data_IF_260736129600
#
_entry.id   IF_260736129600
#
_cell.length_a   1.000
_cell.length_b   1.000
_cell.length_c   1.000
_cell.angle_alpha   90.00
_cell.angle_beta   90.00
_cell.angle_gamma   90.00
#
_symmetry.space_group_name_H-M   'P 1'
#
loop_
_entity.id
_entity.type
_entity.pdbx_description
1 polymer ?
#
# COMPACT_ATOMS: atom_id res chain seq x y z
N UNK A 1 -7.46 39.65 96.49
CA UNK A 1 -6.64 39.10 95.29
C UNK A 1 -6.73 37.81 94.67
N UNK A 2 -7.43 36.96 95.48
CA UNK A 2 -7.77 35.71 94.70
C UNK A 2 -8.46 35.90 93.40
N UNK A 3 -9.32 36.47 92.89
CA UNK A 3 -10.14 36.77 91.35
C UNK A 3 -9.37 37.16 90.76
N UNK A 4 -7.99 38.05 90.76
CA UNK A 4 -7.12 38.48 89.62
C UNK A 4 -6.08 37.01 89.06
N UNK A 5 -6.12 36.25 89.73
CA UNK A 5 -5.51 35.19 89.79
C UNK A 5 -5.66 34.05 88.89
N UNK A 6 -7.29 33.35 88.60
CA UNK A 6 -8.00 33.23 88.09
C UNK A 6 -8.48 33.75 87.11
N UNK A 7 -8.29 34.65 87.03
CA UNK A 7 -8.82 35.50 85.62
C UNK A 7 -7.24 35.60 84.65
N UNK A 8 -6.52 35.49 85.24
CA UNK A 8 -4.92 35.33 84.64
C UNK A 8 -4.14 33.93 84.02
N UNK A 9 -5.13 32.82 84.62
CA UNK A 9 -5.16 31.30 84.41
C UNK A 9 -5.71 31.05 83.17
N UNK A 10 -7.48 31.57 83.40
CA UNK A 10 -7.91 31.23 82.17
C UNK A 10 -7.68 32.26 80.71
N UNK A 11 -6.95 33.38 80.60
CA UNK A 11 -6.65 33.91 79.87
C UNK A 11 -5.41 33.15 79.11
N UNK A 12 -4.59 32.88 80.07
CA UNK A 12 -3.11 32.14 79.66
C UNK A 12 -3.42 30.77 78.94
N UNK A 13 -4.39 30.25 79.43
CA UNK A 13 -4.98 28.75 78.48
C UNK A 13 -5.63 28.80 77.53
N UNK A 14 -6.47 29.75 77.86
CA UNK A 14 -7.47 30.20 76.45
C UNK A 14 -6.45 30.58 75.23
N UNK A 15 -5.31 31.23 75.53
CA UNK A 15 -4.32 31.71 74.69
C UNK A 15 -3.38 30.52 74.43
N UNK A 16 -3.19 29.43 75.12
CA UNK A 16 -1.98 28.23 74.75
C UNK A 16 -3.16 27.84 73.64
N UNK A 17 -4.35 27.09 73.55
CA UNK A 17 -5.79 26.24 73.09
C UNK A 17 -5.66 26.67 71.98
N UNK A 18 -5.51 28.50 71.87
CA UNK A 18 -5.92 29.18 70.55
C UNK A 18 -4.94 28.87 69.38
N UNK A 19 -3.67 28.67 70.26
CA UNK A 19 -2.60 28.81 69.08
C UNK A 19 -2.25 27.61 68.66
N UNK A 20 -2.65 26.34 69.86
CA UNK A 20 -2.76 24.99 69.27
C UNK A 20 -3.75 24.83 67.88
N UNK A 21 -4.98 25.09 68.13
CA UNK A 21 -5.85 25.58 67.11
C UNK A 21 -5.16 25.87 65.87
N UNK A 22 -4.57 27.04 65.82
CA UNK A 22 -3.93 27.53 64.63
C UNK A 22 -2.80 27.03 64.25
N UNK A 23 -1.99 26.13 64.99
CA UNK A 23 -1.20 25.34 64.31
C UNK A 23 -2.00 23.85 63.91
N UNK A 24 -2.53 23.51 64.34
CA UNK A 24 -3.59 22.19 63.61
C UNK A 24 -3.60 23.14 61.89
N UNK A 25 -4.31 23.67 61.95
CA UNK A 25 -4.97 24.40 60.92
C UNK A 25 -3.87 24.88 59.91
N UNK A 26 -2.85 25.29 60.36
CA UNK A 26 -1.94 25.51 59.56
C UNK A 26 -1.08 24.07 58.94
N UNK A 27 -1.11 23.14 59.65
CA UNK A 27 0.01 21.70 59.24
C UNK A 27 -1.59 21.04 58.57
N UNK A 28 -2.66 21.07 58.30
CA UNK A 28 -4.14 20.74 58.16
C UNK A 28 -3.76 21.51 56.23
N UNK A 29 -3.74 22.85 56.15
CA UNK A 29 -3.67 23.44 54.48
C UNK A 29 -2.41 22.79 54.50
N UNK A 30 -0.66 23.02 55.13
CA UNK A 30 -0.35 22.04 54.59
C UNK A 30 0.06 20.70 53.67
N UNK A 31 -0.74 19.78 54.47
CA UNK A 31 -1.11 18.71 54.03
C UNK A 31 -1.60 18.51 53.03
N UNK A 32 -2.58 19.44 52.71
CA UNK A 32 -3.61 19.47 51.81
C UNK A 32 -2.68 20.14 50.34
N UNK A 33 -1.93 21.21 50.35
CA UNK A 33 -0.96 21.46 49.55
C UNK A 33 -0.12 20.59 48.97
N UNK A 34 0.58 19.98 49.85
CA UNK A 34 1.42 18.77 49.79
C UNK A 34 0.71 17.32 48.82
N UNK A 35 -0.54 17.01 49.41
CA UNK A 35 -1.12 16.21 48.09
C UNK A 35 -1.52 16.94 46.78
N UNK A 36 -1.70 18.21 46.69
CA UNK A 36 -2.09 18.70 45.80
C UNK A 36 -1.20 18.81 44.81
N UNK A 37 -0.27 19.06 44.85
CA UNK A 37 1.53 19.12 44.28
C UNK A 37 1.70 17.64 44.09
N UNK A 38 2.16 16.88 44.95
CA UNK A 38 1.91 15.26 44.54
C UNK A 38 1.35 14.93 43.39
N UNK A 39 0.04 15.21 43.40
CA UNK A 39 -0.95 14.90 42.45
C UNK A 39 -1.00 15.64 41.30
N UNK A 40 -0.39 16.73 41.06
CA UNK A 40 0.22 17.70 39.74
C UNK A 40 1.70 16.79 39.56
N UNK A 41 2.80 16.99 40.11
CA UNK A 41 3.49 15.87 39.70
C UNK A 41 3.47 14.78 38.87
N UNK A 42 2.21 13.98 39.73
CA UNK A 42 2.05 12.64 38.66
C UNK A 42 1.56 12.71 37.92
N UNK A 43 0.92 14.24 37.49
CA UNK A 43 0.05 14.23 36.32
C UNK A 43 0.91 14.76 34.97
N UNK A 44 1.54 15.64 35.27
CA UNK A 44 2.77 15.75 34.18
C UNK A 44 3.69 15.25 34.16
N UNK A 45 4.15 13.90 34.94
CA UNK A 45 4.76 13.00 35.08
C UNK A 45 4.06 11.62 34.02
N UNK A 46 2.78 11.64 33.70
CA UNK A 46 1.94 10.95 33.07
C UNK A 46 2.21 11.56 31.68
N UNK A 47 1.74 13.12 31.49
CA UNK A 47 1.90 13.55 30.30
C UNK A 47 3.09 13.61 29.59
N UNK A 48 3.83 13.81 30.55
CA UNK A 48 5.39 14.05 29.42
C UNK A 48 5.64 12.68 29.15
N UNK A 49 5.45 11.34 29.91
CA UNK A 49 5.42 9.89 29.00
C UNK A 49 4.80 9.89 27.80
N UNK A 50 3.09 10.07 28.08
CA UNK A 50 2.53 10.39 26.08
C UNK A 50 3.47 10.73 25.50
N UNK A 51 3.63 12.29 25.67
CA UNK A 51 3.75 12.70 24.90
C UNK A 51 5.82 12.18 24.13
N UNK A 52 6.49 12.01 25.10
CA UNK A 52 7.42 11.13 24.44
C UNK A 52 7.67 9.88 23.57
N UNK A 53 6.59 9.01 24.78
CA UNK A 53 5.86 8.10 23.51
C UNK A 53 5.64 8.15 21.97
N UNK A 54 4.65 9.38 22.01
CA UNK A 54 4.30 9.98 20.52
C UNK A 54 5.64 10.25 19.90
N UNK A 55 6.56 10.72 20.49
CA UNK A 55 7.60 11.50 19.76
C UNK A 55 8.56 10.41 19.29
N UNK A 56 9.17 9.30 20.04
CA UNK A 56 9.44 7.46 19.79
C UNK A 56 8.94 7.21 18.62
N UNK A 57 7.49 7.04 18.70
CA UNK A 57 7.26 6.40 17.50
C UNK A 57 6.95 7.26 16.33
N UNK A 58 7.18 8.24 16.04
CA UNK A 58 7.74 9.54 14.84
C UNK A 58 8.92 9.03 14.13
N UNK A 59 9.79 9.59 15.84
CA UNK A 59 10.96 8.90 15.67
C UNK A 59 11.68 7.26 14.80
N UNK A 60 10.98 6.58 15.12
CA UNK A 60 10.95 5.76 14.40
C UNK A 60 10.52 4.68 13.20
N UNK A 61 9.73 5.82 12.96
CA UNK A 61 8.99 5.51 11.59
C UNK A 61 9.81 5.65 10.39
N UNK A 62 10.19 4.72 9.15
CA UNK A 62 10.99 4.98 8.17
C UNK A 62 10.83 5.48 6.69
N UNK A 63 10.79 6.59 7.25
CA UNK A 63 9.80 7.74 6.28
C UNK A 63 10.12 9.23 7.00
N UNK A 64 10.40 9.96 6.29
CA UNK A 64 10.88 11.40 6.94
C UNK A 64 9.48 11.47 7.04
N UNK A 65 9.57 12.57 8.33
CA UNK A 65 8.52 13.11 8.27
C UNK A 65 8.88 14.79 9.73
N UNK A 66 8.31 15.59 9.08
CA UNK A 66 8.71 17.01 9.52
C UNK A 66 7.21 18.05 9.84
N UNK A 67 7.37 18.90 10.65
CA UNK A 67 5.86 19.64 11.27
C UNK A 67 6.48 20.92 11.15
N UNK A 68 6.10 22.11 10.57
CA UNK A 68 6.42 23.22 10.56
C UNK A 68 5.33 24.35 11.43
N UNK A 69 5.50 24.93 12.07
CA UNK A 69 4.88 26.06 12.76
C UNK A 69 4.40 27.07 11.45
N UNK A 70 2.71 27.10 10.89
CA UNK A 70 2.25 28.10 9.99
C UNK A 70 2.58 29.37 10.55
N UNK A 71 2.06 29.49 12.03
CA UNK A 71 2.00 31.33 13.20
C UNK A 71 3.15 31.48 13.02
N UNK A 72 4.46 30.52 13.59
CA UNK A 72 5.72 31.23 13.59
C UNK A 72 6.79 31.26 12.24
N UNK A 73 6.53 31.56 11.06
CA UNK A 73 6.71 31.89 9.64
C UNK A 73 7.40 30.48 8.88
N UNK A 74 6.35 29.58 9.55
CA UNK A 74 6.60 28.34 8.78
C UNK A 74 8.05 27.45 9.26
N UNK A 75 8.09 27.73 10.60
CA UNK A 75 9.72 27.50 11.03
C UNK A 75 9.65 25.97 11.60
N UNK A 76 11.02 25.36 11.18
CA UNK A 76 10.32 23.59 11.75
C UNK A 76 10.19 23.79 13.13
N UNK A 77 9.30 22.58 13.71
CA UNK A 77 9.11 22.40 14.98
C UNK A 77 8.94 20.99 15.37
N UNK A 78 9.05 20.16 14.57
CA UNK A 78 9.49 18.68 14.04
C UNK A 78 10.10 18.01 13.22
N UNK A 79 11.49 17.43 13.43
CA UNK A 79 12.06 17.05 12.37
C UNK A 79 12.47 15.49 12.94
N UNK A 80 11.83 14.17 12.32
CA UNK A 80 12.53 13.23 12.74
C UNK A 80 13.85 12.53 12.33
N UNK A 81 13.84 11.16 12.49
CA UNK A 81 15.55 11.02 12.43
C UNK A 81 15.94 10.52 10.79
N UNK A 82 14.44 10.02 10.24
CA UNK A 82 14.64 9.42 8.87
C UNK A 82 14.69 10.87 7.73
N UNK A 83 14.20 12.33 8.27
CA UNK A 83 14.06 13.39 8.14
C UNK A 83 15.45 13.85 8.01
N UNK A 84 16.69 13.24 9.23
CA UNK A 84 17.63 14.18 9.36
C UNK A 84 18.50 13.04 8.31
N UNK A 85 18.34 11.79 8.26
CA UNK A 85 19.16 10.68 7.23
C UNK A 85 18.91 10.90 5.91
N UNK A 86 17.87 11.37 5.51
CA UNK A 86 17.74 11.42 4.14
C UNK A 86 18.25 13.18 3.70
N UNK A 87 17.94 14.40 4.64
CA UNK A 87 18.60 15.25 4.11
C UNK A 87 19.73 15.71 4.95
N UNK A 88 20.48 14.92 4.98
CA UNK A 88 22.15 15.22 5.85
C UNK A 88 21.79 16.27 6.85
N UNK A 89 20.50 17.02 7.73
CA UNK A 89 20.59 17.99 8.09
C UNK A 89 19.78 17.28 9.28
N UNK A 90 20.82 17.54 10.50
CA UNK A 90 20.42 17.02 11.77
C UNK A 90 19.14 17.14 12.12
N UNK A 91 18.46 17.11 13.37
CA UNK A 91 16.69 17.58 14.02
C UNK A 91 17.62 18.94 15.07
N UNK A 92 18.49 19.20 15.42
CA UNK A 92 19.14 20.51 15.96
C UNK A 92 19.63 21.73 15.25
N UNK A 93 19.96 21.34 14.25
CA UNK A 93 20.10 22.05 12.91
C UNK A 93 18.85 22.35 11.99
N UNK A 94 17.98 21.87 11.91
CA UNK A 94 16.06 22.05 11.25
C UNK A 94 15.49 23.20 12.26
N UNK A 95 15.24 22.19 13.52
CA UNK A 95 14.30 22.98 14.05
C UNK A 95 14.77 24.55 14.76
N UNK A 96 13.45 25.38 14.50
CA UNK A 96 13.19 26.65 15.06
C UNK A 96 14.00 27.30 13.58
N UNK A 97 14.37 26.72 12.62
CA UNK A 97 14.91 27.58 11.01
C UNK A 97 13.53 27.45 10.24
N UNK A 98 13.67 28.37 9.10
CA UNK A 98 12.92 28.07 7.78
C UNK A 98 13.65 27.24 6.72
N UNK A 99 12.76 27.01 5.81
CA UNK A 99 13.12 26.41 4.54
C UNK A 99 14.19 27.02 3.66
N UNK A 100 14.53 28.92 4.31
CA UNK A 100 15.19 29.67 3.51
C UNK A 100 16.79 29.54 4.48
N UNK A 101 16.93 29.57 5.99
CA UNK A 101 17.95 29.51 6.42
C UNK A 101 18.46 27.79 6.47
N UNK A 102 17.61 26.86 5.94
CA UNK A 102 18.29 25.31 5.42
C UNK A 102 18.79 25.08 4.16
N UNK A 103 18.00 25.70 3.51
CA UNK A 103 18.39 25.27 2.23
C UNK A 103 18.44 26.33 0.89
N UNK A 104 18.81 27.68 1.13
CA UNK A 104 18.57 28.99 0.69
C UNK A 104 17.87 29.26 0.25
N UNK A 105 18.14 30.19 -0.78
CA UNK A 105 17.13 31.56 -0.99
C UNK A 105 16.03 30.65 -2.09
N UNK A 106 16.83 30.46 -3.40
CA UNK A 106 16.37 29.92 -4.57
C UNK A 106 15.39 28.12 -4.28
N UNK A 107 15.45 27.28 -3.09
CA UNK A 107 14.87 26.25 -2.50
C UNK A 107 13.89 26.67 -1.53
N UNK A 108 14.19 27.60 -0.85
CA UNK A 108 13.33 28.10 0.22
C UNK A 108 12.03 28.81 -0.39
N UNK A 109 12.40 30.06 -1.39
CA UNK A 109 11.18 30.18 -2.09
C UNK A 109 9.82 29.52 -2.27
N UNK A 110 10.47 28.40 -3.35
CA UNK A 110 9.64 27.15 -3.94
C UNK A 110 9.13 26.52 -2.98
N UNK A 111 9.62 26.21 -1.93
CA UNK A 111 8.94 25.22 -0.13
C UNK A 111 7.98 25.86 0.13
N UNK A 112 8.24 27.13 0.06
CA UNK A 112 7.71 28.33 1.12
C UNK A 112 6.08 28.59 0.07
N UNK A 113 6.05 28.85 -1.28
CA UNK A 113 5.15 29.01 -1.73
C UNK A 113 4.29 27.90 -2.33
N UNK A 114 4.60 26.53 -2.10
CA UNK A 114 3.62 25.78 -2.14
C UNK A 114 3.22 25.16 -0.71
N UNK A 115 3.86 25.51 0.17
CA UNK A 115 3.49 25.66 1.82
C UNK A 115 2.22 26.78 2.03
N UNK A 116 2.39 28.04 1.10
CA UNK A 116 1.29 29.01 1.43
C UNK A 116 0.02 28.79 0.67
N UNK A 117 0.23 28.05 -0.18
CA UNK A 117 -0.24 27.29 -1.38
C UNK A 117 -1.12 26.12 -0.74
N UNK A 118 -1.45 25.87 -0.37
CA UNK A 118 -1.27 24.35 0.79
C UNK A 118 -2.21 25.10 1.52
N UNK A 119 -1.91 26.16 2.65
CA UNK A 119 -2.49 26.93 3.65
C UNK A 119 -4.00 27.51 3.43
N UNK A 120 -3.53 28.06 2.16
CA UNK A 120 -4.60 28.69 1.55
C UNK A 120 -5.87 27.74 1.30
N UNK A 121 -5.38 26.76 0.16
CA UNK A 121 -6.09 26.14 -0.30
C UNK A 121 -7.06 24.84 0.26
N UNK A 122 -6.07 24.35 1.59
CA UNK A 122 -7.01 23.59 2.44
C UNK A 122 -6.91 22.24 2.07
N UNK A 123 -6.52 21.93 0.98
CA UNK A 123 -6.42 20.63 0.81
C UNK A 123 -5.01 19.90 1.13
N UNK A 124 -5.01 18.42 1.26
CA UNK A 124 -4.32 17.29 1.43
C UNK A 124 -3.22 17.89 -0.19
N UNK A 125 -1.78 18.23 -0.28
CA UNK A 125 -1.34 18.26 -0.63
C UNK A 125 -0.30 17.00 -1.30
N UNK A 126 -0.41 16.18 -2.57
CA UNK A 126 -0.10 15.03 -3.12
C UNK A 126 0.82 15.09 -4.48
N UNK A 127 2.49 14.95 -4.09
CA UNK A 127 2.67 14.88 -5.54
C UNK A 127 3.78 13.69 -5.11
N UNK A 128 4.07 13.60 -6.43
CA UNK A 128 4.88 12.37 -7.35
C UNK A 128 6.13 13.15 -7.81
N UNK A 129 7.75 13.26 -7.46
CA UNK A 129 8.60 14.38 -7.41
C UNK A 129 9.70 13.25 -7.25
N UNK A 130 10.86 13.67 -8.07
CA UNK A 130 12.33 13.04 -8.07
C UNK A 130 13.76 13.64 -6.28
N UNK A 131 13.44 13.00 -6.04
CA UNK A 131 14.46 13.90 -4.42
C UNK A 131 15.79 12.64 -4.80
N UNK A 132 16.43 13.92 -4.68
CA UNK A 132 18.23 13.70 -4.79
C UNK A 132 18.56 13.58 -3.32
N UNK A 133 19.50 13.19 -2.50
CA UNK A 133 20.10 12.70 -1.87
C UNK A 133 21.46 13.42 -1.94
N UNK A 134 21.70 13.87 -0.72
CA UNK A 134 23.22 14.64 -0.25
C UNK A 134 24.23 13.63 -1.48
N UNK A 135 24.13 12.17 -1.57
CA UNK A 135 25.48 11.57 -2.16
C UNK A 135 25.10 11.08 -3.70
N UNK A 136 24.21 12.72 -3.96
CA UNK A 136 23.78 12.29 -5.44
C UNK A 136 22.72 10.96 -6.43
N UNK A 137 22.25 10.28 -5.25
CA UNK A 137 21.35 9.38 -5.22
C UNK A 137 19.78 9.96 -5.85
N UNK A 138 19.09 9.34 -6.96
CA UNK A 138 17.98 9.95 -7.17
C UNK A 138 17.16 8.99 -6.91
N UNK A 139 15.93 9.34 -5.83
CA UNK A 139 15.10 8.77 -5.64
C UNK A 139 13.48 8.57 -6.72
N UNK A 140 12.84 8.23 -6.90
CA UNK A 140 11.83 8.23 -7.09
C UNK A 140 10.15 8.39 -6.13
N UNK A 141 9.52 9.39 -5.34
CA UNK A 141 8.94 9.84 -4.24
C UNK A 141 7.59 10.16 -4.73
N UNK A 142 6.54 10.20 -3.06
CA UNK A 142 5.62 10.65 -3.13
C UNK A 142 6.01 11.87 -1.98
N UNK A 143 6.13 13.10 -2.01
CA UNK A 143 5.49 14.29 -1.14
C UNK A 143 4.24 13.76 -0.56
N UNK A 144 3.83 14.48 0.64
CA UNK A 144 2.04 14.45 1.01
C UNK A 144 2.39 15.48 2.14
N UNK A 145 1.65 16.94 1.98
CA UNK A 145 1.86 17.45 3.16
C UNK A 145 0.06 17.86 3.09
N UNK A 146 -0.48 17.88 4.82
CA UNK A 146 -1.24 18.53 5.23
C UNK A 146 -1.27 19.24 6.47
N UNK A 147 -2.64 19.98 6.45
CA UNK A 147 -2.69 21.43 7.45
C UNK A 147 -3.17 20.37 9.00
N UNK A 148 -2.83 20.54 9.62
CA UNK A 148 -3.12 20.00 11.39
C UNK A 148 -3.84 21.88 12.01
N UNK A 149 -5.14 21.38 12.17
CA UNK A 149 -5.96 22.51 13.16
C UNK A 149 -5.85 22.34 14.62
N UNK A 150 -5.74 23.19 15.30
CA UNK A 150 -5.69 23.31 16.82
C UNK A 150 -6.60 24.29 16.93
N UNK A 151 -7.62 24.28 18.30
CA UNK A 151 -8.84 24.96 18.47
C UNK A 151 -9.14 25.80 17.63
N UNK A 152 -9.45 24.94 16.14
CA UNK A 152 -10.25 25.39 15.22
C UNK A 152 -9.44 26.21 14.41
N UNK A 153 -7.72 26.38 14.63
CA UNK A 153 -6.82 27.74 13.85
C UNK A 153 -6.41 26.44 12.92
N UNK A 154 -5.67 26.69 11.87
CA UNK A 154 -4.66 26.44 10.85
C UNK A 154 -3.49 26.55 11.45
N UNK A 155 -2.76 25.32 12.22
CA UNK A 155 -1.58 25.72 13.62
C UNK A 155 -0.07 25.35 12.65
N UNK A 156 -0.42 23.95 12.22
CA UNK A 156 0.87 23.29 12.05
C UNK A 156 0.47 22.84 10.39
N UNK A 157 1.84 22.72 9.82
CA UNK A 157 2.01 21.84 8.37
C UNK A 157 2.41 20.76 8.56
N UNK A 158 2.15 19.12 8.27
CA UNK A 158 2.79 17.57 8.58
C UNK A 158 3.16 17.54 6.94
N UNK A 159 4.05 17.18 6.98
CA UNK A 159 4.96 16.93 5.39
C UNK A 159 5.64 15.73 5.97
N UNK A 160 5.73 14.50 4.80
CA UNK A 160 6.00 13.46 4.87
C UNK A 160 6.30 13.52 3.36
N UNK A 161 7.27 12.57 2.75
CA UNK A 161 8.03 11.30 1.59
C UNK A 161 8.20 10.22 2.00
N UNK A 162 7.44 9.79 0.64
CA UNK A 162 7.28 8.32 0.51
C UNK A 162 8.06 7.85 -0.89
N UNK A 163 9.57 7.01 -0.38
CA UNK A 163 10.13 6.57 -1.31
C UNK A 163 9.47 5.37 -2.38
N UNK A 164 9.33 5.16 -3.70
CA UNK A 164 8.59 4.95 -4.67
C UNK A 164 9.54 3.75 -5.82
N UNK A 165 10.86 4.39 -5.56
CA UNK A 165 11.91 3.68 -6.49
C UNK A 165 11.54 2.52 -6.63
N UNK A 166 11.02 1.94 -5.96
CA UNK A 166 11.33 -0.25 -6.13
C UNK A 166 10.13 -0.18 -6.92
N UNK A 167 9.02 0.49 -6.82
CA UNK A 167 7.61 0.32 -7.45
C UNK A 167 7.70 0.81 -8.43
N UNK A 168 7.95 1.93 -8.88
CA UNK A 168 8.45 2.37 -10.23
C UNK A 168 8.84 1.20 -11.29
N UNK A 169 10.06 1.11 -10.68
CA UNK A 169 10.87 -0.18 -11.13
C UNK A 169 9.95 -1.44 -11.58
N UNK A 170 9.62 -2.15 -10.64
CA UNK A 170 9.05 -3.46 -10.76
C UNK A 170 7.17 -2.81 -12.09
N UNK A 171 6.72 -1.67 -11.47
CA UNK A 171 5.97 -1.31 -12.90
C UNK A 171 6.31 -1.33 -13.88
N UNK A 172 7.46 -0.66 -14.28
CA UNK A 172 7.92 -0.79 -15.71
C UNK A 172 8.66 -2.74 -16.12
N UNK A 173 9.32 -2.93 -15.44
CA UNK A 173 9.51 -4.47 -15.37
C UNK A 173 8.28 -5.40 -15.79
N UNK A 174 6.89 -4.95 -15.36
CA UNK A 174 5.91 -5.67 -15.28
C UNK A 174 5.38 -5.14 -16.91
N UNK A 175 5.31 -3.88 -17.20
CA UNK A 175 4.82 -3.13 -18.37
C UNK A 175 5.77 -3.98 -19.54
N UNK A 176 7.09 -3.78 -19.60
CA UNK A 176 7.63 -4.74 -20.49
C UNK A 176 7.66 -6.34 -20.62
N UNK A 177 7.73 -6.80 -19.85
CA UNK A 177 7.03 -8.21 -19.55
C UNK A 177 6.02 -8.10 -20.08
N UNK A 178 4.73 -7.87 -19.81
CA UNK A 178 3.61 -7.84 -20.41
C UNK A 178 3.55 -7.76 -22.21
N UNK A 179 4.34 -6.38 -22.60
CA UNK A 179 4.75 -6.33 -24.22
C UNK A 179 5.23 -7.51 -24.91
N UNK A 180 6.29 -7.96 -24.26
CA UNK A 180 7.44 -9.03 -24.80
C UNK A 180 6.17 -10.25 -24.89
N UNK A 181 5.31 -10.79 -23.92
CA UNK A 181 4.09 -11.85 -24.23
C UNK A 181 2.98 -11.58 -24.61
N UNK A 182 2.74 -10.22 -25.00
CA UNK A 182 1.66 -9.58 -26.51
C UNK A 182 2.48 -10.01 -27.55
N UNK A 183 3.46 -9.99 -27.73
CA UNK A 183 4.88 -10.10 -29.48
C UNK A 183 4.89 -11.54 -29.55
N UNK A 184 4.80 -12.64 -28.54
CA UNK A 184 5.16 -14.05 -28.42
C UNK A 184 3.93 -14.55 -28.66
N UNK A 185 2.60 -14.08 -28.43
CA UNK A 185 1.51 -14.66 -28.16
C UNK A 185 1.20 -14.21 -29.96
N UNK A 186 1.58 -12.70 -30.62
CA UNK A 186 1.20 -12.91 -31.70
C UNK A 186 1.84 -13.23 -32.73
N UNK A 187 2.60 -13.72 -32.61
CA UNK A 187 4.03 -14.59 -33.40
C UNK A 187 3.46 -16.00 -32.91
N UNK A 188 2.79 -16.73 -32.14
CA UNK A 188 2.85 -17.86 -32.16
C UNK A 188 1.03 -18.07 -33.20
N UNK A 189 0.33 -17.16 -32.39
CA UNK A 189 -0.99 -17.05 -33.58
C UNK A 189 -0.60 -16.72 -35.09
N UNK A 190 0.24 -16.04 -35.25
CA UNK A 190 0.70 -15.75 -36.54
C UNK A 190 1.29 -17.45 -37.37
N UNK A 191 2.02 -17.94 -36.61
CA UNK A 191 2.72 -19.41 -37.30
C UNK A 191 1.70 -20.55 -37.26
N UNK A 192 0.97 -20.54 -35.93
CA UNK A 192 -0.18 -21.04 -36.11
C UNK A 192 -1.56 -21.33 -37.58
N UNK A 193 -1.60 -20.09 -37.62
CA UNK A 193 -2.20 -19.12 -39.15
C UNK A 193 -1.67 -19.46 -40.53
N UNK A 194 -0.22 -19.55 -40.43
CA UNK A 194 0.55 -19.77 -41.78
C UNK A 194 0.75 -21.36 -41.99
N UNK A 195 0.10 -21.96 -40.97
CA UNK A 195 0.30 -23.84 -41.22
C UNK A 195 -1.11 -23.73 -42.21
N UNK A 196 -1.39 -24.76 -43.19
CA UNK A 196 -1.68 -25.49 -44.06
C UNK A 196 -3.11 -26.43 -43.32
N UNK A 197 -3.15 -26.58 -42.14
CA UNK A 197 -3.82 -27.70 -41.74
C UNK A 197 -4.99 -27.26 -40.28
N UNK A 198 -6.13 -27.92 -39.91
CA UNK A 198 -6.84 -27.39 -38.83
C UNK A 198 -6.18 -28.18 -37.65
N UNK A 199 -6.40 -27.27 -36.69
CA UNK A 199 -6.11 -27.43 -35.17
C UNK A 199 -6.87 -27.42 -34.37
N UNK A 200 -7.20 -28.33 -33.94
CA UNK A 200 -8.88 -28.58 -32.43
C UNK A 200 -8.31 -29.28 -31.41
N UNK A 201 -8.36 -28.07 -30.20
CA UNK A 201 -7.91 -29.15 -28.83
C UNK A 201 -9.68 -29.14 -28.13
N UNK A 202 -9.55 -30.89 -28.09
CA UNK A 202 -10.75 -31.01 -27.30
C UNK A 202 -10.75 -31.91 -26.00
N UNK A 203 -11.12 -31.77 -25.14
CA UNK A 203 -11.27 -32.67 -24.10
C UNK A 203 -11.82 -33.43 -23.75
N UNK A 204 -11.44 -34.58 -22.36
CA UNK A 204 -11.94 -35.57 -22.53
C UNK A 204 -13.75 -35.65 -22.60
N UNK A 205 -14.33 -35.16 -22.45
CA UNK A 205 -15.94 -34.72 -22.53
C UNK A 205 -16.47 -34.72 -24.35
N UNK A 206 -15.31 -34.93 -24.92
CA UNK A 206 -15.42 -34.42 -26.59
C UNK A 206 -15.98 -33.07 -26.61
N UNK A 207 -15.61 -32.25 -25.63
CA UNK A 207 -15.78 -30.76 -26.17
C UNK A 207 -14.98 -30.13 -26.70
N UNK A 208 -14.52 -29.28 -27.82
CA UNK A 208 -13.92 -28.15 -28.02
C UNK A 208 -13.64 -26.67 -27.30
N UNK A 209 -12.30 -27.32 -26.70
CA UNK A 209 -11.90 -25.73 -25.96
C UNK A 209 -11.40 -25.01 -27.22
N UNK A 210 -10.53 -25.18 -28.46
CA UNK A 210 -10.35 -24.77 -28.96
C UNK A 210 -9.83 -24.76 -30.62
N UNK A 211 -10.38 -23.98 -31.41
CA UNK A 211 -9.77 -24.34 -32.79
C UNK A 211 -9.32 -23.74 -33.95
N UNK A 212 -8.73 -23.85 -34.36
CA UNK A 212 -8.13 -23.31 -35.89
C UNK A 212 -8.21 -24.11 -37.30
N UNK A 213 -9.66 -23.81 -37.33
CA UNK A 213 -9.97 -24.85 -39.29
C UNK A 213 -9.88 -23.66 -39.79
N UNK A 214 -9.86 -22.99 -40.17
CA UNK A 214 -10.66 -21.50 -41.24
C UNK A 214 -10.18 -22.43 -42.97
N UNK A 215 -8.61 -22.68 -42.70
CA UNK A 215 -8.54 -23.24 -44.28
C UNK A 215 -9.09 -24.69 -44.46
N UNK A 216 -9.80 -25.40 -43.24
CA UNK A 216 -10.32 -26.68 -44.20
C UNK A 216 -12.12 -25.98 -43.94
N UNK A 217 -12.59 -25.32 -43.29
CA UNK A 217 -13.92 -25.18 -43.36
C UNK A 217 -14.46 -24.90 -44.56
N UNK A 218 -13.85 -24.30 -46.02
CA UNK A 218 -14.03 -24.15 -46.88
C UNK A 218 -14.21 -25.50 -47.54
N UNK A 219 -13.66 -26.88 -47.43
CA UNK A 219 -13.67 -27.95 -47.80
C UNK A 219 -14.57 -28.71 -47.63
N UNK A 220 -15.50 -28.53 -46.18
CA UNK A 220 -16.32 -29.37 -45.56
C UNK A 220 -17.32 -28.73 -45.58
N UNK A 221 -18.86 -28.70 -46.13
CA UNK A 221 -20.22 -27.84 -46.46
C UNK A 221 -20.70 -28.13 -44.90
N UNK A 222 -20.98 -26.94 -44.30
CA UNK A 222 -21.39 -26.83 -42.57
C UNK A 222 -21.59 -27.60 -41.47
N UNK A 223 -19.60 -28.02 -41.76
CA UNK A 223 -19.42 -28.77 -40.55
C UNK A 223 -18.17 -28.05 -39.97
N UNK A 224 -18.92 -27.42 -38.76
CA UNK A 224 -17.72 -26.84 -37.64
C UNK A 224 -17.27 -27.62 -36.12
N UNK A 225 -16.48 -27.17 -36.03
CA UNK A 225 -15.47 -27.47 -34.57
C UNK A 225 -16.22 -26.20 -33.69
N UNK A 226 -16.83 -26.03 -32.89
CA UNK A 226 -17.38 -25.03 -32.47
C UNK A 226 -16.85 -25.45 -31.01
N UNK A 227 -16.16 -23.92 -30.47
CA UNK A 227 -15.49 -23.95 -29.10
C UNK A 227 -16.49 -23.87 -28.09
N UNK A 228 -16.55 -24.80 -26.94
CA UNK A 228 -17.78 -25.05 -25.79
C UNK A 228 -19.00 -26.35 -26.62
N UNK A 229 -18.48 -26.18 -27.68
CA UNK A 229 -19.41 -27.47 -28.04
C UNK A 229 -19.13 -28.75 -28.29
N UNK A 230 -19.87 -30.04 -28.10
CA UNK A 230 -18.94 -31.60 -28.37
C UNK A 230 -18.48 -31.54 -30.10
N UNK A 231 -17.56 -31.99 -30.10
CA UNK A 231 -16.98 -31.96 -31.69
C UNK A 231 -18.10 -33.15 -32.75
N UNK A 232 -18.56 -34.17 -32.17
CA UNK A 232 -19.27 -34.34 -32.81
C UNK A 232 -20.47 -34.53 -33.35
N UNK A 233 -21.57 -33.88 -32.17
CA UNK A 233 -22.23 -33.12 -32.80
C UNK A 233 -22.86 -32.00 -33.53
N UNK A 234 -21.00 -30.95 -33.93
CA UNK A 234 -21.40 -29.78 -34.60
C UNK A 234 -19.79 -30.34 -35.64
N UNK A 235 -19.54 -31.01 -35.71
CA UNK A 235 -17.96 -31.28 -37.02
C UNK A 235 -19.19 -32.92 -37.88
N UNK A 236 -19.15 -33.70 -37.28
CA UNK A 236 -20.46 -34.64 -37.65
C UNK A 236 -21.30 -35.03 -38.04
N UNK A 237 -22.28 -34.33 -37.47
CA UNK A 237 -23.39 -34.05 -37.27
C UNK A 237 -24.41 -35.41 -36.50
N UNK A 238 -23.39 -35.85 -35.45
CA UNK A 238 -24.02 -37.15 -34.43
C UNK A 238 -24.41 -36.67 -33.48
N UNK A 239 -25.17 -38.14 -32.83
CA UNK A 239 -25.54 -37.43 -31.14
C UNK A 239 -24.61 -38.79 -30.45
N UNK A 240 -23.76 -39.32 -31.16
CA UNK A 240 -22.64 -40.18 -30.75
C UNK A 240 -21.40 -39.74 -31.29
N UNK A 241 -20.04 -40.42 -30.27
CA UNK A 241 -19.08 -40.51 -30.88
C UNK A 241 -18.61 -41.16 -32.04
N UNK A 242 -17.60 -40.39 -33.45
CA UNK A 242 -17.81 -41.08 -34.39
C UNK A 242 -17.21 -42.53 -34.05
N UNK A 243 -17.59 -43.65 -34.97
CA UNK A 243 -17.24 -44.96 -34.81
C UNK A 243 -15.83 -45.36 -35.18
N UNK A 244 -14.68 -44.39 -35.89
CA UNK A 244 -13.49 -44.42 -35.68
C UNK A 244 -12.78 -43.55 -35.65
N UNK A 245 -13.24 -43.13 -34.37
CA UNK A 245 -12.66 -41.71 -33.78
C UNK A 245 -11.19 -41.77 -33.37
N UNK A 246 -10.32 -40.66 -34.03
CA UNK A 246 -9.17 -40.90 -34.06
C UNK A 246 -8.70 -40.94 -32.33
N UNK A 247 -9.29 -39.58 -31.91
CA UNK A 247 -9.56 -38.95 -30.39
C UNK A 247 -9.47 -40.06 -29.35
N UNK A 248 -10.80 -40.48 -29.19
CA UNK A 248 -10.94 -41.72 -28.76
C UNK A 248 -10.21 -42.90 -28.60
N UNK A 249 -9.25 -42.95 -29.67
CA UNK A 249 -8.13 -44.11 -29.80
C UNK A 249 -6.93 -43.76 -29.15
N UNK A 250 -6.90 -42.37 -29.22
CA UNK A 250 -5.57 -41.44 -28.57
C UNK A 250 -6.08 -41.78 -27.33
N UNK A 251 -6.65 -41.51 -26.80
CA UNK A 251 -7.21 -41.31 -25.05
C UNK A 251 -6.95 -42.60 -24.58
N UNK A 252 -7.50 -43.62 -25.13
CA UNK A 252 -7.91 -44.92 -24.70
C UNK A 252 -6.23 -45.58 -24.46
N UNK A 253 -5.58 -45.39 -25.49
CA UNK A 253 -4.46 -45.84 -26.17
C UNK A 253 -3.05 -45.05 -25.31
N UNK A 254 -3.46 -43.88 -24.52
CA UNK A 254 -2.08 -42.73 -24.60
C UNK A 254 -1.12 -42.41 -25.85
N UNK A 255 -1.69 -42.78 -26.99
CA UNK A 255 -0.72 -42.72 -28.13
C UNK A 255 -0.82 -41.45 -29.65
N UNK A 256 -0.22 -41.46 -29.38
CA UNK A 256 -0.37 -40.57 -31.18
C UNK A 256 -1.21 -41.44 -32.23
N UNK A 257 -2.67 -41.18 -32.65
CA UNK A 257 -2.89 -42.07 -33.03
C UNK A 257 -2.60 -40.93 -34.71
N UNK A 258 -3.06 -41.89 -35.60
CA UNK A 258 -3.18 -40.91 -37.27
C UNK A 258 -3.94 -42.13 -37.88
N UNK A 259 -5.16 -41.48 -39.02
CA UNK A 259 -6.00 -42.11 -39.37
C UNK A 259 -6.32 -41.13 -40.56
N UNK A 260 -6.72 -41.83 -41.59
CA UNK A 260 -7.27 -41.06 -42.83
C UNK A 260 -9.11 -40.89 -42.79
N UNK A 261 -9.69 -40.06 -42.49
CA UNK A 261 -11.24 -40.02 -42.73
C UNK A 261 -11.22 -39.44 -43.93
N UNK A 262 -12.48 -40.25 -44.80
CA UNK A 262 -12.92 -39.30 -45.52
C UNK A 262 -14.27 -38.26 -45.54
N UNK A 263 -14.14 -37.13 -45.50
CA UNK A 263 -15.35 -36.19 -45.41
C UNK A 263 -16.02 -35.70 -46.56
N UNK A 264 -17.15 -36.13 -47.03
CA UNK A 264 -17.89 -35.66 -48.04
C UNK A 264 -16.71 -36.67 -49.45
N UNK A 265 -16.50 -35.58 -50.27
CA UNK A 265 -15.45 -36.29 -51.28
C UNK A 265 -13.83 -35.71 -50.84
N UNK A 266 -13.13 -35.39 -49.77
CA UNK A 266 -12.45 -35.53 -49.13
C UNK A 266 -11.53 -35.95 -48.60
N UNK A 267 -10.22 -37.19 -48.39
CA UNK A 267 -9.59 -36.96 -47.74
C UNK A 267 -9.24 -36.06 -47.27
N UNK A 268 -9.20 -36.67 -45.57
CA UNK A 268 -8.37 -35.79 -44.68
C UNK A 268 -7.42 -37.07 -43.46
N UNK A 269 -6.24 -36.22 -43.65
CA UNK A 269 -5.07 -36.87 -42.06
C UNK A 269 -5.40 -36.41 -41.03
N UNK A 270 -5.91 -37.38 -40.41
CA UNK A 270 -6.01 -36.99 -38.67
C UNK A 270 -5.18 -37.70 -38.14
N UNK A 271 -4.54 -36.13 -37.26
CA UNK A 271 -3.56 -37.15 -36.00
C UNK A 271 -3.90 -36.62 -34.93
N UNK A 272 -4.53 -37.54 -33.83
CA UNK A 272 -4.93 -37.10 -32.51
C UNK A 272 -3.73 -37.19 -31.48
N UNK A 273 -3.55 -36.66 -30.64
CA UNK A 273 -1.88 -36.51 -29.67
C UNK A 273 -2.67 -35.98 -28.48
N UNK A 274 -2.63 -36.86 -27.84
CA UNK A 274 -2.81 -36.81 -25.81
C UNK A 274 -2.27 -35.95 -25.22
N UNK A 275 -2.81 -34.82 -24.74
CA UNK A 275 -2.07 -33.95 -24.04
C UNK A 275 -2.31 -34.38 -22.69
N UNK A 276 -1.56 -34.48 -21.58
CA UNK A 276 -1.37 -34.54 -19.61
C UNK A 276 -1.14 -33.44 -19.14
N UNK A 277 -2.20 -32.75 -18.77
CA UNK A 277 -1.83 -31.76 -17.92
C UNK A 277 -1.00 -31.96 -16.60
N UNK A 278 -0.87 -31.14 -15.58
CA UNK A 278 0.41 -31.13 -14.84
C UNK A 278 -0.69 -32.14 -13.44
N UNK A 279 -1.93 -31.97 -13.36
CA UNK A 279 -2.74 -32.96 -12.78
C UNK A 279 -3.27 -34.09 -13.63
N UNK A 280 -2.99 -34.74 -14.39
CA UNK A 280 -2.97 -36.22 -14.69
C UNK A 280 -4.63 -36.22 -15.48
N UNK A 281 -5.29 -34.87 -15.48
CA UNK A 281 -6.34 -34.96 -16.76
C UNK A 281 -5.84 -34.65 -18.01
N UNK A 282 -6.19 -35.98 -19.08
CA UNK A 282 -6.12 -36.20 -20.35
C UNK A 282 -6.92 -35.70 -20.93
N UNK A 283 -6.33 -34.40 -22.23
CA UNK A 283 -6.55 -33.71 -22.55
C UNK A 283 -5.86 -33.94 -23.73
N UNK A 284 -6.76 -33.61 -25.13
CA UNK A 284 -5.82 -33.57 -26.56
C UNK A 284 -6.22 -32.91 -27.29
N UNK A 285 -5.23 -32.50 -28.35
CA UNK A 285 -4.72 -31.53 -29.23
C UNK A 285 -5.16 -32.56 -30.90
#
# INVERSE_FOLDING_TARGET
>A
MANNILLISWISEAYWSYNYLLVIILLLIISILLYRIRKLQKTIKKTNHSYRFSFDILDNLPFPIFVKDITNDFRYYYWNKESAAQSGISSEEAIGHTDYEIYGEERGEKYRNIDKELVQEGKVYRKEEKYITPDGITHDTIAVKSIISWEGEKRWLLATRWEITQLKNYERELVAAKEELEKALKKQKLALKSIDFGLIYIDKNYRVQWEETRQIASLVKGRRYIPGKICYQTSALRNEPCGQCAFKKAIEQGKIIRHTIRVDDVDFEVTATPVFGDEKETEII
#
